data_IF_187811061185
#
_entry.id   IF_187811061185
#
_cell.length_a   1.000
_cell.length_b   1.000
_cell.length_c   1.000
_cell.angle_alpha   90.00
_cell.angle_beta   90.00
_cell.angle_gamma   90.00
#
_symmetry.space_group_name_H-M   'P 1'
#
loop_
_entity.id
_entity.type
_entity.pdbx_description
1 polymer ?
#
# COMPACT_ATOMS: atom_id res chain seq x y z
N UNK A 1 -49.36 40.36 -12.02
CA UNK A 1 -48.66 39.12 -13.23
C UNK A 1 -47.92 39.18 -11.43
N UNK A 2 -47.34 37.98 -10.98
CA UNK A 2 -46.75 37.52 -9.90
C UNK A 2 -45.20 37.07 -10.55
N UNK A 3 -44.60 37.48 -9.29
CA UNK A 3 -43.10 36.80 -8.99
C UNK A 3 -42.23 37.22 -7.53
N UNK A 4 -42.52 37.03 -6.63
CA UNK A 4 -41.87 36.85 -5.56
C UNK A 4 -40.12 35.96 -5.71
N UNK A 5 -39.39 36.76 -5.70
CA UNK A 5 -37.81 35.93 -5.85
C UNK A 5 -37.44 35.08 -4.26
N UNK A 6 -38.09 34.39 -3.91
CA UNK A 6 -37.37 33.02 -2.77
C UNK A 6 -36.00 32.76 -2.99
N UNK A 7 -35.12 33.55 -2.43
CA UNK A 7 -33.70 32.82 -2.42
C UNK A 7 -33.47 31.76 -1.52
N UNK A 8 -33.00 31.34 -2.40
CA UNK A 8 -32.80 29.59 -2.17
C UNK A 8 -31.71 29.29 -1.40
N UNK A 9 -31.52 29.27 0.03
CA UNK A 9 -30.59 29.08 0.49
C UNK A 9 -29.82 27.31 -0.25
N UNK A 10 -28.76 28.09 -0.90
CA UNK A 10 -27.89 26.40 -1.09
C UNK A 10 -26.93 26.02 0.14
N UNK A 11 -27.55 25.55 1.04
CA UNK A 11 -26.11 24.86 2.38
C UNK A 11 -25.62 24.00 1.49
N UNK A 12 -24.10 24.27 0.74
CA UNK A 12 -23.42 23.09 0.23
C UNK A 12 -22.74 22.48 1.83
N UNK A 13 -23.50 21.05 1.69
CA UNK A 13 -23.16 19.78 2.37
C UNK A 13 -21.85 19.34 2.27
N UNK A 14 -20.70 19.96 3.26
CA UNK A 14 -19.17 18.96 3.22
C UNK A 14 -19.53 17.45 3.44
N UNK A 15 -19.69 16.57 2.71
CA UNK A 15 -19.58 15.75 3.02
C UNK A 15 -18.09 15.05 3.69
N UNK A 16 -17.35 15.26 4.60
CA UNK A 16 -16.24 14.99 5.31
C UNK A 16 -16.20 13.28 5.19
N UNK A 17 -15.55 12.72 3.61
CA UNK A 17 -15.32 11.49 3.49
C UNK A 17 -14.57 11.13 4.65
N UNK A 18 -14.62 10.02 5.33
CA UNK A 18 -13.98 9.39 5.98
C UNK A 18 -13.06 7.97 5.65
N UNK A 19 -12.50 8.86 4.98
CA UNK A 19 -10.92 7.62 4.41
C UNK A 19 -10.86 7.17 5.80
N UNK A 20 -10.94 5.39 5.83
CA UNK A 20 -10.61 4.77 6.85
C UNK A 20 -9.12 4.58 6.45
N UNK A 21 -8.26 5.21 7.54
CA UNK A 21 -6.53 5.20 7.26
C UNK A 21 -6.15 3.56 7.86
N UNK A 22 -5.72 2.83 6.86
CA UNK A 22 -4.98 1.39 7.30
C UNK A 22 -3.51 1.97 8.12
N UNK A 23 -3.43 1.83 9.90
CA UNK A 23 -2.62 2.08 10.37
C UNK A 23 -1.46 1.74 9.98
N UNK A 24 -0.25 2.54 9.98
CA UNK A 24 1.57 1.93 9.45
C UNK A 24 1.82 0.98 10.36
N UNK A 25 1.86 -0.31 9.16
CA UNK A 25 2.53 -1.50 9.96
C UNK A 25 3.55 -1.23 10.12
N UNK A 26 4.47 -2.42 11.46
CA UNK A 26 5.53 -2.84 11.05
C UNK A 26 6.21 -3.05 10.22
N UNK A 27 7.28 -2.43 9.71
CA UNK A 27 8.00 -3.41 8.85
C UNK A 27 9.23 -4.42 9.60
N UNK A 28 8.65 -5.73 9.54
CA UNK A 28 9.44 -6.76 9.91
C UNK A 28 10.36 -7.94 9.06
N UNK A 29 11.21 -6.94 8.65
CA UNK A 29 12.07 -7.35 8.14
C UNK A 29 13.69 -8.35 8.57
N UNK A 30 14.05 -9.44 8.17
CA UNK A 30 15.33 -10.05 8.64
C UNK A 30 16.42 -9.58 7.64
N UNK A 31 17.90 -9.88 8.52
CA UNK A 31 18.77 -9.81 7.30
C UNK A 31 19.16 -10.94 6.01
N UNK A 32 18.30 -11.84 6.51
CA UNK A 32 18.18 -12.93 5.62
C UNK A 32 17.94 -12.81 4.22
N UNK A 33 16.58 -11.25 4.37
CA UNK A 33 15.99 -10.63 2.91
C UNK A 33 16.83 -9.26 3.41
N UNK A 34 16.74 -8.50 2.06
CA UNK A 34 16.55 -7.03 1.84
C UNK A 34 15.76 -6.44 2.83
N UNK A 35 14.91 -6.99 3.48
CA UNK A 35 13.43 -5.95 3.94
C UNK A 35 13.99 -5.31 5.02
N UNK A 36 15.07 -5.25 5.70
CA UNK A 36 15.48 -5.02 6.95
C UNK A 36 15.97 -3.43 6.37
N UNK A 37 16.19 -2.86 5.48
CA UNK A 37 16.47 -1.78 4.86
C UNK A 37 15.28 -1.12 4.42
N UNK A 38 13.90 -1.81 4.94
CA UNK A 38 12.94 -0.76 4.23
C UNK A 38 12.38 -0.19 5.18
N UNK A 39 11.92 1.21 4.82
CA UNK A 39 10.58 2.03 5.93
C UNK A 39 9.55 2.32 5.58
N UNK A 40 8.56 2.74 6.35
CA UNK A 40 7.41 3.20 6.47
C UNK A 40 7.71 4.38 5.10
N UNK A 41 6.69 4.75 4.31
CA UNK A 41 6.42 6.42 4.02
C UNK A 41 8.13 5.99 2.59
N UNK A 42 8.79 5.13 2.44
CA UNK A 42 9.46 4.77 1.06
C UNK A 42 8.34 5.23 -0.17
N UNK A 43 9.07 5.52 -1.32
CA UNK A 43 8.29 5.22 -2.71
C UNK A 43 8.61 4.16 -2.96
N UNK A 44 8.24 3.40 -4.45
CA UNK A 44 8.11 2.43 -5.25
C UNK A 44 9.21 2.43 -5.30
N UNK A 45 10.46 3.58 -6.02
CA UNK A 45 11.49 3.68 -6.71
C UNK A 45 12.60 3.05 -5.50
N UNK A 46 12.47 3.84 -4.07
CA UNK A 46 13.36 3.42 -3.05
C UNK A 46 13.40 2.00 -2.84
N UNK A 47 12.24 1.51 -2.82
CA UNK A 47 12.07 0.11 -2.14
C UNK A 47 12.39 -0.81 -3.72
N UNK A 48 12.19 -0.55 -4.77
CA UNK A 48 13.04 -1.24 -6.13
C UNK A 48 14.57 -1.01 -6.19
N UNK A 49 15.13 0.18 -6.02
CA UNK A 49 16.64 0.34 -5.50
C UNK A 49 16.92 -0.61 -4.51
N UNK A 50 16.28 -1.06 -3.41
CA UNK A 50 16.96 -1.63 -2.40
C UNK A 50 16.30 -3.27 -2.77
N UNK A 51 15.45 -3.82 -3.50
CA UNK A 51 15.05 -4.78 -3.45
C UNK A 51 16.10 -5.86 -4.78
N UNK A 52 16.69 -4.49 -5.79
CA UNK A 52 17.59 -4.97 -6.72
C UNK A 52 16.94 -5.49 -7.76
N UNK A 53 15.01 -5.74 -7.73
CA UNK A 53 14.44 -6.39 -8.83
C UNK A 53 13.34 -6.42 -8.62
N UNK A 54 12.14 -6.45 -9.70
CA UNK A 54 11.24 -6.22 -9.81
C UNK A 54 10.21 -7.36 -9.10
N UNK A 55 8.76 -6.99 -8.63
CA UNK A 55 8.09 -7.89 -7.99
C UNK A 55 7.82 -8.97 -8.58
N UNK A 56 7.94 -10.23 -8.09
CA UNK A 56 7.50 -11.46 -8.33
C UNK A 56 5.85 -11.60 -8.84
N UNK A 57 5.26 -10.88 -7.63
CA UNK A 57 3.62 -10.25 -7.74
C UNK A 57 3.26 -9.24 -7.32
N UNK A 58 1.92 -8.82 -8.06
CA UNK A 58 1.29 -7.35 -7.42
C UNK A 58 -0.05 -8.22 -7.08
N UNK A 59 -0.46 -7.28 -5.81
CA UNK A 59 -1.85 -7.53 -6.04
C UNK A 59 -2.42 -6.17 -5.26
N UNK A 60 -3.71 -6.20 -6.11
CA UNK A 60 -4.65 -4.74 -5.61
C UNK A 60 -5.67 -4.70 -4.61
N UNK A 61 -5.74 -4.07 -3.95
CA UNK A 61 -7.21 -4.30 -3.20
C UNK A 61 -8.33 -3.93 -4.12
N UNK A 62 -9.12 -5.13 -4.01
CA UNK A 62 -10.37 -4.54 -4.82
C UNK A 62 -11.40 -3.57 -4.46
N UNK A 63 -11.45 -3.00 -3.80
CA UNK A 63 -12.06 -1.76 -3.14
C UNK A 63 -11.34 -0.58 -3.00
N UNK A 64 -10.25 -0.61 -3.13
CA UNK A 64 -9.39 0.46 -2.70
C UNK A 64 -8.23 0.25 -3.74
N UNK A 65 -8.02 0.62 -4.99
CA UNK A 65 -6.62 0.76 -5.62
C UNK A 65 -5.19 1.32 -5.30
N UNK A 66 -5.41 2.61 -4.28
CA UNK A 66 -4.33 2.87 -3.72
C UNK A 66 -3.52 1.91 -2.56
N UNK A 67 -4.26 0.62 -2.45
CA UNK A 67 -3.73 -0.06 -1.68
C UNK A 67 -2.88 -1.41 -2.66
N UNK A 68 -2.00 -1.61 -2.56
CA UNK A 68 -0.90 -2.56 -3.52
C UNK A 68 -0.28 -3.30 -3.02
N UNK A 69 -0.03 -4.58 -2.54
CA UNK A 69 1.08 -5.04 -2.35
C UNK A 69 1.62 -5.95 -3.22
N UNK A 70 3.20 -6.12 -2.68
CA UNK A 70 4.18 -6.33 -4.05
C UNK A 70 4.95 -7.44 -3.35
N UNK A 71 5.25 -8.35 -4.04
CA UNK A 71 5.82 -9.46 -3.50
C UNK A 71 7.35 -9.80 -4.14
N UNK A 72 8.15 -9.79 -3.30
CA UNK A 72 9.53 -9.99 -3.94
C UNK A 72 10.11 -11.06 -3.41
N UNK A 73 10.75 -12.19 -4.98
CA UNK A 73 11.34 -13.06 -4.10
C UNK A 73 13.04 -13.09 -3.74
N UNK A 74 12.91 -14.30 -2.92
CA UNK A 74 14.18 -13.76 -2.63
C UNK A 74 15.31 -15.18 -1.71
N UNK A 75 14.83 -15.64 -1.66
CA UNK A 75 15.11 -17.12 -1.14
C UNK A 75 14.64 -18.36 -1.87
N UNK A 76 15.60 -19.07 -3.20
CA UNK A 76 14.60 -19.95 -3.89
C UNK A 76 15.49 -21.25 -3.93
N UNK A 77 16.78 -21.53 -2.92
CA UNK A 77 17.51 -22.77 -3.01
C UNK A 77 16.90 -24.10 -2.37
N UNK A 78 15.90 -23.61 -1.12
CA UNK A 78 15.51 -24.47 -0.19
C UNK A 78 13.74 -24.38 -0.60
N UNK A 79 13.47 -23.07 -0.44
CA UNK A 79 11.89 -22.73 -0.73
C UNK A 79 11.87 -21.29 -0.69
N UNK A 80 10.62 -21.31 -1.87
CA UNK A 80 10.38 -19.69 -2.29
C UNK A 80 9.75 -18.81 -1.14
N UNK A 81 11.02 -18.37 -0.64
CA UNK A 81 10.93 -17.11 0.06
C UNK A 81 10.42 -15.83 -0.64
N UNK A 82 9.09 -15.06 -0.67
CA UNK A 82 8.92 -13.75 -0.57
C UNK A 82 9.10 -12.51 0.60
N UNK A 83 9.28 -11.41 0.34
CA UNK A 83 9.15 -10.24 1.21
C UNK A 83 7.83 -9.52 0.64
N UNK A 84 6.96 -9.36 1.65
CA UNK A 84 6.13 -8.68 1.24
C UNK A 84 5.70 -6.82 1.20
N UNK A 85 5.67 -6.12 0.53
CA UNK A 85 5.97 -4.70 0.71
C UNK A 85 4.40 -3.96 0.68
N UNK A 86 4.04 -3.74 1.58
CA UNK A 86 2.52 -3.18 0.88
C UNK A 86 2.28 -1.56 1.27
N UNK A 87 1.97 -1.46 0.13
CA UNK A 87 1.79 0.34 -0.21
C UNK A 87 0.47 0.97 -0.05
N UNK A 88 0.66 2.32 0.35
CA UNK A 88 -0.89 2.94 0.22
C UNK A 88 -0.57 3.97 -0.51
N UNK A 89 -1.25 4.72 -1.45
CA UNK A 89 -1.15 5.91 -2.46
C UNK A 89 0.36 5.87 -2.51
N UNK A 90 0.98 4.80 -3.10
CA UNK A 90 2.71 4.70 -3.51
C UNK A 90 3.47 4.58 -2.37
N UNK A 91 3.61 4.66 -1.19
CA UNK A 91 4.05 4.69 0.15
C UNK A 91 3.77 3.74 0.77
N UNK A 92 5.23 2.76 1.29
CA UNK A 92 5.24 1.48 2.26
C UNK A 92 4.42 2.11 3.43
N UNK A 93 3.85 0.89 3.88
CA UNK A 93 2.92 1.49 4.78
C UNK A 93 3.22 0.44 5.87
N UNK A 94 3.91 -1.33 5.14
CA UNK A 94 4.30 -2.29 5.84
C UNK A 94 5.17 -3.03 5.08
N UNK A 95 5.83 -3.86 5.67
CA UNK A 95 6.42 -4.54 5.16
C UNK A 95 7.14 -6.16 5.87
N UNK A 96 6.93 -7.01 5.30
CA UNK A 96 7.81 -8.16 5.90
C UNK A 96 8.24 -9.14 5.04
N UNK A 97 9.07 -10.48 5.63
CA UNK A 97 9.44 -11.42 5.33
C UNK A 97 9.45 -12.67 5.73
N UNK A 98 9.79 -13.70 4.77
CA UNK A 98 9.94 -15.24 5.24
C UNK A 98 8.26 -15.93 4.90
N UNK A 99 7.50 -14.95 3.91
CA UNK A 99 6.50 -15.39 3.33
C UNK A 99 6.86 -17.05 2.35
N UNK A 100 5.88 -17.68 2.43
CA UNK A 100 5.71 -18.92 1.50
C UNK A 100 5.16 -18.73 0.14
N UNK A 101 4.24 -17.90 0.07
CA UNK A 101 3.11 -17.54 -0.70
C UNK A 101 3.42 -15.95 -1.30
N UNK A 102 2.66 -15.50 -2.65
CA UNK A 102 2.61 -14.26 -3.05
C UNK A 102 1.07 -13.59 -1.65
N UNK A 103 1.46 -12.12 -1.43
CA UNK A 103 0.45 -11.78 -0.87
C UNK A 103 -0.85 -11.16 -1.42
N UNK A 104 -1.82 -11.72 -0.79
CA UNK A 104 -2.84 -11.19 -0.94
C UNK A 104 -3.78 -10.10 -0.32
N UNK A 105 -4.10 -9.20 -1.38
CA UNK A 105 -5.34 -7.60 -0.48
C UNK A 105 -6.68 -8.47 -0.63
#
# INVERSE_FOLDING_TARGET
MTRTATLFLAVLGIVVGLSGCIEKGPIRGSIHSLSYQLRVDMTLEDVQQIMGRPPSHVSVAPQNALFVCRSYLYDEMLSAKFVHVTFEDNLVISASDGHRKVCKL
#
